data_IF_736354481928
#
_entry.id   IF_736354481928
#
_cell.length_a   1.000
_cell.length_b   1.000
_cell.length_c   1.000
_cell.angle_alpha   90.00
_cell.angle_beta   90.00
_cell.angle_gamma   90.00
#
_symmetry.space_group_name_H-M   'P 1'
#
loop_
_entity.id
_entity.type
_entity.pdbx_description
1 polymer ?
#
# COMPACT_ATOMS: atom_id res chain seq x y z
N UNK A 1 -16.46 32.50 -5.62
CA UNK A 1 -15.92 31.00 -4.38
C UNK A 1 -16.96 31.52 -3.92
N UNK A 2 -18.41 30.38 -3.34
CA UNK A 2 -19.48 30.09 -2.72
C UNK A 2 -18.65 29.98 -1.03
N UNK A 3 -19.57 30.13 -0.17
CA UNK A 3 -19.52 29.66 1.27
C UNK A 3 -19.52 28.42 1.28
N UNK A 4 -20.39 27.39 0.63
CA UNK A 4 -19.97 25.92 0.33
C UNK A 4 -18.76 25.76 0.19
N UNK A 5 -18.57 26.10 -1.04
CA UNK A 5 -16.91 25.39 -1.16
C UNK A 5 -15.79 26.01 -0.26
N UNK A 6 -15.94 26.82 0.18
CA UNK A 6 -15.24 27.40 1.37
C UNK A 6 -14.86 26.75 2.49
N UNK A 7 -16.25 26.06 2.91
CA UNK A 7 -16.23 25.11 4.06
C UNK A 7 -15.81 23.50 3.53
N UNK A 8 -16.21 23.45 2.57
CA UNK A 8 -15.68 21.74 2.01
C UNK A 8 -14.50 21.62 1.82
N UNK A 9 -13.59 22.98 1.59
CA UNK A 9 -11.90 22.86 1.65
C UNK A 9 -11.47 22.97 2.74
N UNK A 10 -11.92 23.98 3.90
CA UNK A 10 -11.29 24.13 5.38
C UNK A 10 -11.90 22.49 5.60
N UNK A 11 -12.66 22.03 5.65
CA UNK A 11 -12.96 20.52 6.59
C UNK A 11 -11.88 19.43 5.56
N UNK A 12 -11.62 19.38 4.27
CA UNK A 12 -10.97 18.49 3.45
C UNK A 12 -9.26 19.04 4.08
N UNK A 13 -9.04 20.35 4.42
CA UNK A 13 -7.66 20.82 4.84
C UNK A 13 -7.31 20.06 6.25
N UNK A 14 -8.38 20.23 7.28
CA UNK A 14 -8.61 19.80 8.29
C UNK A 14 -8.71 18.00 8.64
N UNK A 15 -9.14 18.36 7.36
CA UNK A 15 -9.05 15.96 7.03
C UNK A 15 -7.78 15.71 7.21
N UNK A 16 -6.62 16.71 6.05
CA UNK A 16 -5.65 16.03 5.77
C UNK A 16 -4.83 16.05 7.23
N UNK A 17 -4.59 17.82 7.64
CA UNK A 17 -3.91 18.03 9.29
C UNK A 17 -4.12 16.75 10.27
N UNK A 18 -4.98 15.59 10.34
CA UNK A 18 -5.54 14.89 11.25
C UNK A 18 -4.86 13.38 10.36
N UNK A 19 -4.95 13.09 9.50
CA UNK A 19 -3.96 11.88 8.75
C UNK A 19 -2.68 12.37 8.70
N UNK A 20 -2.15 13.77 8.61
CA UNK A 20 -0.54 13.70 8.67
C UNK A 20 0.01 13.69 9.87
N UNK A 21 -0.61 14.24 10.87
CA UNK A 21 -0.41 14.00 12.21
C UNK A 21 -0.57 12.61 12.86
N UNK A 22 -1.58 11.63 12.56
CA UNK A 22 -1.81 10.62 12.97
C UNK A 22 -0.80 9.24 12.47
N UNK A 23 -0.26 9.74 10.98
CA UNK A 23 0.80 8.80 10.56
C UNK A 23 2.12 9.13 11.35
N UNK A 24 2.41 10.64 11.55
CA UNK A 24 3.60 10.77 12.31
C UNK A 24 3.85 10.24 14.03
N UNK A 25 2.96 9.92 14.67
CA UNK A 25 2.41 9.77 15.95
C UNK A 25 2.30 8.35 15.77
N UNK A 26 1.56 7.48 14.81
CA UNK A 26 1.35 5.77 14.95
C UNK A 26 2.70 5.19 14.85
N UNK A 27 3.87 6.21 14.20
CA UNK A 27 5.22 5.62 13.57
C UNK A 27 6.36 5.86 14.70
N UNK A 28 5.77 7.08 15.58
CA UNK A 28 6.32 7.33 16.74
C UNK A 28 6.30 6.96 17.99
N UNK A 29 4.99 6.56 18.23
CA UNK A 29 3.79 6.17 19.35
C UNK A 29 3.66 4.64 19.27
N UNK A 30 3.23 4.61 18.41
CA UNK A 30 2.59 3.41 17.95
C UNK A 30 1.04 3.46 17.77
N UNK A 31 0.33 2.20 17.49
CA UNK A 31 -1.18 2.38 17.45
C UNK A 31 -1.79 2.81 18.48
N UNK A 32 -1.21 1.82 19.60
CA UNK A 32 -1.88 1.43 21.20
C UNK A 32 -1.83 2.97 22.11
N UNK A 33 -0.70 3.64 21.35
CA UNK A 33 -0.37 4.90 22.83
C UNK A 33 -1.12 6.08 22.34
N UNK A 34 -1.29 6.02 20.96
CA UNK A 34 -2.13 7.04 20.31
C UNK A 34 -3.74 7.15 20.74
N UNK A 35 -4.27 8.22 21.40
CA UNK A 35 -5.39 8.86 21.40
C UNK A 35 -6.29 9.94 20.59
N UNK A 36 -7.50 10.01 19.94
CA UNK A 36 -7.87 10.99 19.59
C UNK A 36 -8.17 12.06 20.29
N UNK A 37 -7.56 12.31 21.82
CA UNK A 37 -7.24 13.23 22.84
C UNK A 37 -5.63 14.13 22.13
N UNK A 38 -5.56 12.82 22.06
CA UNK A 38 -3.60 13.00 22.07
C UNK A 38 -3.23 13.55 20.42
N UNK A 39 -4.00 13.66 19.62
CA UNK A 39 -3.98 13.85 17.84
C UNK A 39 -4.74 15.10 18.21
N UNK A 40 -5.71 15.19 19.01
CA UNK A 40 -6.16 16.68 18.99
C UNK A 40 -4.93 17.86 19.48
N UNK A 41 -4.97 17.99 20.27
CA UNK A 41 -3.76 18.45 21.04
C UNK A 41 -2.49 18.56 20.00
N UNK A 42 -1.36 17.28 19.07
CA UNK A 42 -0.41 17.54 18.23
C UNK A 42 -1.06 18.63 17.30
N UNK A 43 -2.14 18.60 16.89
CA UNK A 43 -2.45 19.52 15.90
C UNK A 43 -3.38 20.87 16.62
N UNK A 44 -3.58 21.17 17.63
CA UNK A 44 -4.01 22.32 18.12
C UNK A 44 -5.76 22.44 18.07
N UNK A 45 -6.14 21.02 18.14
CA UNK A 45 -7.85 21.25 17.67
C UNK A 45 -8.21 20.83 19.42
N UNK A 46 -9.56 20.78 19.35
CA UNK A 46 -10.64 20.37 20.41
C UNK A 46 -10.66 18.87 20.17
N UNK A 47 -11.10 18.15 20.89
CA UNK A 47 -11.06 16.55 20.90
C UNK A 47 -12.43 16.30 19.99
N UNK A 48 -13.40 17.63 19.84
CA UNK A 48 -14.90 17.33 19.16
C UNK A 48 -14.66 17.56 18.22
N UNK A 49 -13.60 18.46 17.82
CA UNK A 49 -13.53 18.73 16.29
C UNK A 49 -12.83 17.42 15.33
N UNK A 50 -11.94 16.50 15.81
CA UNK A 50 -11.26 15.36 15.35
C UNK A 50 -12.56 14.38 14.98
N UNK A 51 -13.61 14.69 16.41
CA UNK A 51 -14.55 13.59 16.28
C UNK A 51 -15.67 13.96 15.04
N UNK A 52 -15.50 14.83 14.56
CA UNK A 52 -16.69 15.67 13.29
C UNK A 52 -16.22 15.02 11.54
N UNK A 53 -14.69 14.42 11.81
CA UNK A 53 -13.79 13.95 10.90
C UNK A 53 -13.91 12.32 10.81
N UNK A 54 -13.78 12.01 12.14
CA UNK A 54 -13.62 10.19 12.73
C UNK A 54 -14.18 9.94 13.54
N UNK A 55 -14.92 9.27 13.42
CA UNK A 55 -15.35 8.30 14.27
C UNK A 55 -14.68 7.87 15.65
N UNK A 56 -13.80 7.50 15.38
CA UNK A 56 -12.76 6.72 16.07
C UNK A 56 -11.52 6.89 15.15
N UNK A 57 -10.40 6.31 16.60
CA UNK A 57 -9.12 5.98 16.09
C UNK A 57 -8.75 4.84 14.96
N UNK A 58 -9.58 4.00 14.64
CA UNK A 58 -9.47 3.01 13.97
C UNK A 58 -9.94 4.27 12.52
N UNK A 59 -11.03 4.64 12.34
CA UNK A 59 -11.39 5.24 11.32
C UNK A 59 -10.16 5.85 10.73
N UNK A 60 -9.34 6.47 11.51
CA UNK A 60 -8.22 6.95 11.03
C UNK A 60 -7.24 6.47 10.81
N UNK A 61 -6.76 5.23 11.42
CA UNK A 61 -5.69 4.76 10.68
C UNK A 61 -6.30 4.01 9.27
N UNK A 62 -7.77 3.62 8.91
CA UNK A 62 -8.11 3.44 7.60
C UNK A 62 -8.17 3.68 6.73
N UNK A 63 -8.34 5.65 6.91
CA UNK A 63 -8.25 6.49 6.26
C UNK A 63 -6.60 6.83 5.66
N UNK A 64 -5.85 6.41 6.52
CA UNK A 64 -4.34 6.19 6.54
C UNK A 64 -3.62 5.45 5.57
N UNK A 65 -4.38 3.90 6.13
CA UNK A 65 -4.25 2.74 4.98
C UNK A 65 -4.93 3.39 3.72
N UNK A 66 -5.94 4.01 3.58
CA UNK A 66 -6.86 3.75 2.30
C UNK A 66 -6.12 4.90 1.04
N UNK A 67 -5.53 6.29 2.20
CA UNK A 67 -4.68 7.18 1.18
C UNK A 67 -3.57 6.18 0.83
N UNK A 68 -2.53 5.75 1.85
CA UNK A 68 -1.49 5.19 1.17
C UNK A 68 -1.13 4.34 -0.03
N UNK A 69 -2.16 3.37 0.00
CA UNK A 69 -2.46 2.73 -1.39
C UNK A 69 -3.04 3.00 -2.22
N UNK A 70 -3.70 4.70 -2.33
CA UNK A 70 -4.35 5.09 -2.90
C UNK A 70 -3.16 5.93 -4.04
N UNK A 71 -2.22 6.54 -2.89
CA UNK A 71 -0.76 7.12 -3.98
C UNK A 71 -0.23 5.54 -4.04
N UNK A 72 0.17 4.19 -3.94
CA UNK A 72 0.56 3.15 -4.70
C UNK A 72 -0.30 3.05 -6.10
N UNK A 73 -1.85 2.91 -5.89
CA UNK A 73 -2.87 2.46 -7.03
C UNK A 73 -2.26 3.84 -8.08
N UNK A 74 -2.33 4.94 -7.79
CA UNK A 74 -1.72 5.85 -8.57
C UNK A 74 -0.71 5.88 -9.35
N UNK A 75 0.46 5.74 -9.14
CA UNK A 75 1.79 5.31 -9.35
C UNK A 75 1.91 4.20 -10.23
N UNK A 76 0.97 3.17 -10.38
CA UNK A 76 1.09 1.97 -10.95
C UNK A 76 0.07 2.31 -12.05
N UNK A 77 -1.05 3.16 -12.01
CA UNK A 77 -1.58 3.53 -13.38
C UNK A 77 -1.31 4.70 -14.18
N UNK A 78 -0.22 5.29 -13.69
CA UNK A 78 0.92 6.37 -14.87
C UNK A 78 1.78 5.17 -14.96
N UNK A 79 2.33 4.24 -14.17
CA UNK A 79 3.08 2.87 -14.94
C UNK A 79 2.43 2.37 -16.03
N UNK A 80 0.87 1.65 -15.41
CA UNK A 80 0.36 1.22 -16.84
C UNK A 80 -0.07 2.13 -18.10
N UNK A 81 -0.08 3.60 -17.96
CA UNK A 81 -0.74 5.05 -18.99
C UNK A 81 1.06 4.58 -19.73
N UNK A 82 1.98 4.00 -19.94
CA UNK A 82 3.38 4.35 -20.47
C UNK A 82 3.01 3.23 -21.66
N UNK A 83 2.37 1.79 -21.44
CA UNK A 83 2.27 1.03 -22.62
C UNK A 83 3.03 0.00 -22.90
N UNK A 84 3.62 -0.36 -21.52
CA UNK A 84 4.92 -1.38 -21.46
C UNK A 84 4.41 -2.52 -22.39
N UNK A 85 5.16 -3.67 -22.83
CA UNK A 85 4.93 -4.74 -22.64
C UNK A 85 4.38 -5.76 -21.30
N UNK A 86 3.55 -6.51 -21.55
CA UNK A 86 2.99 -7.09 -20.28
C UNK A 86 3.81 -7.28 -19.64
N UNK A 87 5.11 -8.61 -19.28
CA UNK A 87 6.55 -9.02 -18.99
C UNK A 87 7.06 -8.03 -18.34
N UNK A 88 7.28 -6.84 -19.21
CA UNK A 88 8.28 -5.32 -18.47
C UNK A 88 7.43 -4.68 -17.36
N UNK A 89 6.04 -4.28 -17.84
CA UNK A 89 4.91 -4.11 -16.83
C UNK A 89 4.80 -4.81 -15.37
N UNK A 90 4.80 -6.35 -15.62
CA UNK A 90 5.16 -6.70 -14.76
C UNK A 90 6.04 -6.50 -13.41
N UNK A 91 7.46 -6.81 -14.45
CA UNK A 91 8.69 -6.69 -13.66
C UNK A 91 8.65 -5.18 -12.97
N UNK A 92 8.48 -4.08 -13.84
CA UNK A 92 8.23 -2.63 -13.61
C UNK A 92 7.32 -2.27 -12.32
N UNK A 93 6.33 -3.03 -12.41
CA UNK A 93 5.36 -2.73 -11.40
C UNK A 93 5.76 -3.17 -9.60
N UNK A 94 6.17 -4.45 -9.86
CA UNK A 94 6.61 -5.52 -8.97
C UNK A 94 7.39 -4.28 -8.09
N UNK A 95 8.58 -3.90 -8.69
CA UNK A 95 9.71 -2.88 -8.50
C UNK A 95 9.16 -1.79 -8.00
N UNK A 96 8.37 -1.21 -8.34
CA UNK A 96 7.70 0.13 -8.07
C UNK A 96 6.72 -0.03 -6.65
N UNK A 97 6.15 -1.44 -6.55
CA UNK A 97 5.83 -1.87 -4.84
C UNK A 97 7.36 -1.87 -3.73
N UNK A 98 8.12 -2.51 -4.74
CA UNK A 98 9.30 -2.75 -3.96
C UNK A 98 9.25 -1.66 -3.31
N UNK A 99 9.44 -0.27 -4.18
CA UNK A 99 11.10 0.87 -4.11
C UNK A 99 9.41 1.70 -3.64
N UNK A 100 8.33 1.86 -3.23
CA UNK A 100 7.46 2.23 -2.36
C UNK A 100 7.39 2.16 -0.89
N UNK A 101 7.12 1.13 -0.72
CA UNK A 101 7.23 0.34 0.69
C UNK A 101 8.55 0.81 1.50
N UNK A 102 9.90 0.38 0.66
CA UNK A 102 10.98 0.91 1.37
C UNK A 102 11.53 2.85 1.10
N UNK A 103 10.40 3.61 0.54
CA UNK A 103 10.56 4.85 0.96
C UNK A 103 10.24 5.36 1.46
N UNK A 104 8.70 4.72 2.18
CA UNK A 104 7.79 4.89 2.83
C UNK A 104 7.74 4.27 4.76
N UNK A 105 8.31 3.65 5.39
CA UNK A 105 8.35 2.70 5.65
C UNK A 105 7.50 2.42 6.73
N UNK A 106 7.19 3.60 7.75
CA UNK A 106 6.31 3.74 8.33
C UNK A 106 4.98 3.56 8.16
N UNK A 107 4.52 4.20 6.68
CA UNK A 107 3.02 4.01 6.05
C UNK A 107 3.47 2.63 5.94
N UNK A 108 3.82 1.83 5.56
CA UNK A 108 4.23 0.62 5.09
C UNK A 108 4.18 -0.33 6.23
N UNK A 109 4.90 0.00 7.38
CA UNK A 109 4.27 -0.88 9.04
C UNK A 109 2.80 -0.83 9.38
N UNK A 110 2.56 0.66 9.26
CA UNK A 110 0.99 0.86 9.17
C UNK A 110 0.12 0.48 8.79
N UNK A 111 0.38 0.29 7.25
CA UNK A 111 -0.97 -0.16 6.61
C UNK A 111 -1.47 -2.09 6.60
N UNK A 112 0.49 -2.85 6.55
CA UNK A 112 0.24 -4.19 6.37
C UNK A 112 0.46 -4.98 7.86
N UNK A 113 1.33 -4.16 8.45
CA UNK A 113 1.66 -5.04 10.16
C UNK A 113 1.07 -4.78 10.77
N UNK A 114 -0.35 -3.65 11.40
CA UNK A 114 -0.86 -3.39 12.29
C UNK A 114 -2.55 -3.82 11.84
N UNK A 115 -2.61 -5.17 13.00
CA UNK A 115 -3.67 -6.17 12.29
C UNK A 115 -4.61 -4.58 13.32
N UNK A 116 -5.67 -4.14 12.99
CA UNK A 116 -6.85 -3.58 13.83
C UNK A 116 -7.75 -4.75 14.85
N UNK A 117 -7.97 -5.89 14.49
CA UNK A 117 -8.71 -6.81 14.80
C UNK A 117 -10.19 -6.79 15.07
N UNK A 118 -10.84 -5.50 14.09
CA UNK A 118 -11.50 -4.92 13.11
C UNK A 118 -11.72 -5.19 11.70
N UNK A 119 -10.98 -6.05 11.47
CA UNK A 119 -10.80 -6.52 9.79
C UNK A 119 -11.63 -7.09 9.51
N UNK A 120 -13.08 -7.03 9.47
CA UNK A 120 -14.40 -7.81 8.97
C UNK A 120 -14.66 -6.81 8.28
N UNK A 121 -13.90 -6.01 7.09
CA UNK A 121 -13.93 -5.55 5.84
C UNK A 121 -14.69 -6.43 5.00
N UNK A 122 -15.86 -6.31 5.12
CA UNK A 122 -16.90 -7.31 4.16
C UNK A 122 -15.96 -7.38 2.86
N UNK A 123 -16.50 -8.54 1.67
CA UNK A 123 -15.62 -8.42 0.65
C UNK A 123 -16.20 -7.39 -0.26
N UNK A 124 -17.02 -7.20 -0.23
CA UNK A 124 -17.98 -5.59 -0.90
C UNK A 124 -17.06 -4.34 -0.50
N UNK A 125 -16.75 -3.78 0.62
CA UNK A 125 -16.19 -2.93 1.17
C UNK A 125 -14.34 -3.21 0.78
N UNK A 126 -13.95 -4.48 0.91
CA UNK A 126 -12.45 -4.79 0.30
C UNK A 126 -12.65 -4.36 -1.37
N UNK A 127 -13.30 -4.56 -2.11
CA UNK A 127 -13.55 -4.76 -3.48
C UNK A 127 -13.33 -3.36 -4.28
N UNK A 128 -13.72 -2.27 -3.57
CA UNK A 128 -13.78 -0.69 -3.87
C UNK A 128 -12.68 -0.02 -2.89
N UNK A 129 -11.59 -0.90 -2.36
CA UNK A 129 -10.60 -0.14 -1.31
C UNK A 129 -9.69 0.18 -2.60
N UNK A 130 -8.53 0.77 -2.43
CA UNK A 130 -7.55 1.44 -2.61
C UNK A 130 -6.71 0.35 -2.64
N UNK A 131 -6.29 -0.35 -1.92
CA UNK A 131 -5.67 -1.56 -2.19
C UNK A 131 -5.81 -3.03 -2.93
N UNK A 132 -7.60 -3.18 -3.25
CA UNK A 132 -8.13 -4.13 -3.64
C UNK A 132 -7.47 -2.99 -5.31
N UNK A 133 -7.66 -2.01 -5.45
CA UNK A 133 -7.60 -1.23 -6.84
C UNK A 133 -5.87 -1.34 -7.11
N UNK A 134 -4.73 -1.05 -6.42
CA UNK A 134 -3.64 -1.81 -6.67
C UNK A 134 -3.16 -3.13 -6.41
N UNK A 135 -3.56 -3.79 -6.05
CA UNK A 135 -3.22 -5.59 -6.22
C UNK A 135 -4.23 -5.74 -7.48
N UNK A 136 -5.03 -5.11 -7.95
CA UNK A 136 -5.76 -5.92 -9.27
C UNK A 136 -5.04 -5.23 -10.30
N UNK A 137 -3.55 -4.27 -10.15
CA UNK A 137 -2.69 -3.72 -11.52
C UNK A 137 -1.87 -5.23 -11.94
N UNK A 138 -1.52 -5.97 -10.57
CA UNK A 138 -0.67 -7.19 -10.32
C UNK A 138 -1.22 -8.19 -11.57
N UNK A 139 -2.80 -8.54 -10.90
CA UNK A 139 -3.13 -9.50 -11.76
C UNK A 139 -3.84 -8.94 -13.19
N UNK A 140 -3.85 -7.53 -13.63
CA UNK A 140 -3.99 -7.11 -14.89
C UNK A 140 -2.59 -8.03 -15.90
N UNK A 141 -1.46 -7.16 -14.76
CA UNK A 141 -0.13 -6.97 -15.42
C UNK A 141 -0.01 -9.00 -16.09
N UNK A 142 -0.44 -10.24 -14.84
CA UNK A 142 -0.22 -11.29 -15.21
C UNK A 142 -1.44 -11.87 -16.29
N UNK A 143 -2.56 -11.39 -16.36
CA UNK A 143 -3.30 -12.11 -17.43
C UNK A 143 -2.75 -11.21 -18.91
N UNK A 144 -2.02 -9.86 -18.75
CA UNK A 144 -1.38 -9.34 -20.20
C UNK A 144 0.12 -10.50 -20.25
N UNK A 145 0.66 -11.14 -19.32
CA UNK A 145 1.36 -11.87 -19.77
C UNK A 145 0.86 -13.49 -20.35
N UNK A 146 -0.11 -13.95 -19.85
CA UNK A 146 -0.89 -14.90 -20.33
C UNK A 146 -1.20 -14.82 -21.90
N UNK A 147 -1.93 -13.67 -22.05
CA UNK A 147 -2.49 -13.36 -23.09
C UNK A 147 -1.72 -12.62 -24.27
N UNK A 148 0.16 -12.29 -24.03
CA UNK A 148 1.24 -12.50 -24.99
C UNK A 148 1.49 -13.45 -25.09
N UNK A 149 1.49 -14.91 -23.95
CA UNK A 149 2.18 -16.10 -24.29
C UNK A 149 3.82 -15.76 -23.34
N UNK A 150 3.83 -14.89 -23.13
CA UNK A 150 4.69 -14.58 -21.69
C UNK A 150 4.94 -15.39 -20.70
N UNK A 151 3.69 -15.59 -20.43
CA UNK A 151 3.48 -16.98 -19.21
C UNK A 151 2.38 -17.67 -19.70
N UNK A 152 2.47 -19.17 -19.33
CA UNK A 152 1.32 -20.46 -19.79
C UNK A 152 0.50 -20.02 -18.77
N UNK A 153 -0.87 -20.58 -19.15
CA UNK A 153 -2.10 -20.69 -18.54
C UNK A 153 -1.76 -21.23 -17.03
N UNK A 154 -2.19 -20.36 -16.25
CA UNK A 154 -2.28 -20.64 -14.90
C UNK A 154 -2.93 -19.78 -14.14
N UNK A 155 -3.20 -20.20 -12.85
CA UNK A 155 -4.12 -19.52 -11.91
C UNK A 155 -3.14 -18.21 -11.90
N UNK A 156 -4.22 -16.88 -11.91
CA UNK A 156 -3.59 -15.66 -11.88
C UNK A 156 -3.63 -15.10 -10.45
N UNK A 157 -4.57 -15.75 -9.22
CA UNK A 157 -4.86 -15.31 -7.86
C UNK A 157 -3.85 -16.12 -7.26
N UNK A 158 -3.51 -17.14 -7.53
CA UNK A 158 -2.41 -17.63 -7.04
C UNK A 158 -0.81 -17.33 -7.58
N UNK A 159 -0.81 -16.67 -8.45
CA UNK A 159 0.18 -16.40 -9.19
C UNK A 159 0.69 -14.86 -8.25
N UNK A 160 -0.49 -14.47 -8.46
CA UNK A 160 -0.28 -13.16 -7.79
C UNK A 160 -0.44 -12.54 -6.34
N UNK A 161 -0.88 -13.31 -5.29
CA UNK A 161 -0.91 -13.63 -4.42
C UNK A 161 0.92 -13.90 -4.08
N UNK A 162 1.37 -15.15 -4.69
CA UNK A 162 2.75 -15.54 -4.68
C UNK A 162 4.02 -14.17 -4.86
N UNK A 163 3.50 -13.93 -5.90
CA UNK A 163 4.27 -12.64 -6.61
C UNK A 163 4.38 -11.49 -5.42
N UNK A 164 3.31 -11.19 -4.81
CA UNK A 164 3.06 -10.50 -3.64
C UNK A 164 3.67 -10.49 -2.20
N UNK A 165 3.23 -11.72 -1.93
CA UNK A 165 3.92 -12.51 -0.60
C UNK A 165 6.08 -12.38 -0.58
N UNK A 166 6.00 -12.84 -2.04
CA UNK A 166 7.43 -12.79 -2.56
C UNK A 166 8.39 -10.91 -1.88
N UNK A 167 7.65 -10.07 -2.81
CA UNK A 167 7.78 -8.93 -2.90
C UNK A 167 7.79 -8.04 -1.38
N UNK A 168 6.84 -8.58 -1.07
CA UNK A 168 5.88 -8.23 0.79
C UNK A 168 7.06 -8.80 1.62
N UNK A 169 7.72 -10.13 1.49
CA UNK A 169 8.94 -10.52 2.17
C UNK A 169 10.29 -9.76 2.42
N UNK A 170 10.35 -9.58 0.94
CA UNK A 170 11.38 -8.05 1.26
C UNK A 170 11.71 -7.05 1.79
N UNK A 171 10.54 -6.51 0.90
CA UNK A 171 10.41 -5.10 1.65
C UNK A 171 10.12 -5.55 3.61
N UNK A 172 9.21 -5.82 4.25
CA UNK A 172 9.36 -6.23 5.24
C UNK A 172 10.60 -6.88 6.11
N UNK A 173 11.35 -7.69 5.53
CA UNK A 173 12.75 -7.89 5.89
C UNK A 173 13.59 -6.38 6.24
N UNK A 174 13.47 -6.08 4.96
CA UNK A 174 14.91 -5.07 4.56
C UNK A 174 14.14 -3.96 5.27
N UNK A 175 13.09 -3.35 6.05
CA UNK A 175 12.25 -2.52 6.97
C UNK A 175 13.14 -2.90 8.72
N UNK A 176 12.91 -4.00 8.72
CA UNK A 176 12.68 -4.68 10.08
C UNK A 176 14.12 -4.96 10.22
N UNK A 177 15.04 -5.18 9.47
CA UNK A 177 16.70 -6.06 9.39
C UNK A 177 17.34 -5.25 9.02
N UNK A 178 17.15 -4.38 7.71
CA UNK A 178 17.69 -3.55 7.16
C UNK A 178 19.46 -3.34 7.83
N UNK A 179 19.55 -2.51 9.29
CA UNK A 179 20.44 -2.15 10.36
C UNK A 179 21.36 -3.33 10.92
N UNK A 180 21.03 -4.52 10.33
CA UNK A 180 21.31 -5.74 11.46
C UNK A 180 21.66 -7.03 10.61
N UNK A 181 21.13 -7.34 9.74
CA UNK A 181 21.19 -8.13 9.24
C UNK A 181 22.07 -8.21 7.85
N UNK A 182 23.06 -8.40 7.19
CA UNK A 182 23.85 -8.11 5.85
C UNK A 182 23.17 -8.37 4.65
N UNK A 183 22.63 -8.21 4.60
CA UNK A 183 21.60 -8.34 2.73
C UNK A 183 22.89 -7.88 1.97
N UNK A 184 22.68 -8.62 0.62
CA UNK A 184 23.10 -8.22 -0.58
C UNK A 184 22.33 -6.99 -0.73
N UNK A 185 23.52 -6.11 -1.73
CA UNK A 185 22.71 -5.08 -2.45
C UNK A 185 21.43 -4.92 -2.86
N UNK A 186 20.06 -3.92 -2.72
CA UNK A 186 18.77 -3.64 -2.30
C UNK A 186 18.35 -4.09 -3.88
N UNK A 187 19.26 -3.73 -5.01
CA UNK A 187 18.83 -3.97 -6.37
C UNK A 187 18.82 -5.69 -6.64
N UNK A 188 20.21 -5.61 -6.16
CA UNK A 188 20.41 -7.40 -6.55
C UNK A 188 19.73 -8.64 -5.86
N UNK A 189 19.35 -8.04 -4.87
CA UNK A 189 18.31 -8.52 -3.81
C UNK A 189 17.16 -8.97 -4.83
N UNK A 190 16.49 -7.64 -4.98
CA UNK A 190 15.15 -7.49 -5.34
C UNK A 190 14.75 -8.19 -7.22
N UNK A 191 15.98 -7.34 -7.71
CA UNK A 191 16.02 -8.08 -9.41
C UNK A 191 16.06 -9.61 -8.98
N UNK A 192 16.89 -10.26 -8.32
CA UNK A 192 17.22 -11.95 -8.39
C UNK A 192 15.75 -12.51 -7.62
N UNK A 193 14.72 -11.87 -6.93
CA UNK A 193 13.80 -12.12 -6.80
C UNK A 193 12.76 -12.51 -7.64
N UNK A 194 13.01 -11.50 -8.14
CA UNK A 194 11.04 -11.50 -9.28
C UNK A 194 11.81 -12.27 -10.46
N UNK A 195 13.39 -12.47 -10.77
CA UNK A 195 13.47 -13.01 -11.59
C UNK A 195 13.44 -14.54 -11.78
N UNK A 196 13.80 -15.22 -10.19
CA UNK A 196 13.54 -16.86 -9.80
C UNK A 196 11.93 -16.54 -10.32
N UNK A 197 11.18 -15.98 -9.42
CA UNK A 197 9.60 -15.97 -9.24
C UNK A 197 8.99 -15.88 -10.69
N UNK A 198 9.39 -14.92 -11.23
CA UNK A 198 8.91 -14.79 -12.96
C UNK A 198 9.56 -16.45 -13.85
N UNK A 199 10.70 -16.54 -13.87
CA UNK A 199 11.06 -17.71 -14.32
C UNK A 199 10.33 -19.17 -13.86
N UNK A 200 10.11 -19.03 -12.41
CA UNK A 200 9.27 -20.30 -11.97
C UNK A 200 7.81 -20.10 -12.46
N UNK A 201 6.82 -19.00 -12.69
CA UNK A 201 5.77 -19.14 -13.21
C UNK A 201 5.81 -19.57 -14.52
N UNK A 202 6.88 -19.13 -15.41
CA UNK A 202 6.91 -19.35 -17.04
C UNK A 202 7.46 -21.02 -17.32
N UNK A 203 8.17 -21.12 -16.06
CA UNK A 203 8.04 -23.45 -16.10
C UNK A 203 7.12 -23.97 -15.70
N UNK A 204 5.86 -22.92 -14.68
CA UNK A 204 4.95 -23.76 -14.15
C UNK A 204 4.02 -24.73 -15.13
N UNK A 205 4.05 -24.63 -16.52
CA UNK A 205 3.53 -25.42 -18.14
C UNK A 205 3.60 -26.89 -17.84
N UNK A 206 4.41 -27.46 -16.86
CA UNK A 206 5.15 -28.60 -16.77
C UNK A 206 4.43 -29.80 -16.19
#
# INVERSE_FOLDING_TARGET
MGIAERRQRQKAQVRQEILTAARAMFAEEGFEAVTMRKLAARIEYSPTAIYLHFKDKHAVLEAVCEETFGQLAERLAKLAAKGLPPLEFLREGLRLYVQFGLQHPSDYTLTFTMRTGKDEASPEAFSTSAGFRAFDYLRQALRGCIASGDLPPIDVDVAAQSLWAATHGIVSLLIAHGGLFPFVSRKKLVDHTLDTMIAGLQASAR
#
